data_IF_041411732875
#
_entry.id   IF_041411732875
#
_cell.length_a   1.000
_cell.length_b   1.000
_cell.length_c   1.000
_cell.angle_alpha   90.00
_cell.angle_beta   90.00
_cell.angle_gamma   90.00
#
_symmetry.space_group_name_H-M   'P 1'
#
loop_
_entity.id
_entity.type
_entity.pdbx_description
1 polymer ?
#
# COMPACT_ATOMS: atom_id res chain seq x y z
N UNK A 1 41.06 -74.31 25.58
CA UNK A 1 39.86 -73.92 25.67
C UNK A 1 40.65 -72.66 26.58
N UNK A 2 39.76 -71.32 25.70
CA UNK A 2 39.07 -70.54 26.26
C UNK A 2 38.98 -69.36 25.36
N UNK A 3 37.85 -68.50 25.16
CA UNK A 3 37.13 -68.29 24.03
C UNK A 3 37.02 -66.73 23.47
N UNK A 4 37.66 -66.80 21.94
CA UNK A 4 37.45 -65.22 21.77
C UNK A 4 35.83 -64.67 21.35
N UNK A 5 36.10 -63.72 22.30
CA UNK A 5 35.10 -62.50 21.47
C UNK A 5 34.98 -60.57 21.69
N UNK A 6 35.59 -60.36 20.94
CA UNK A 6 34.97 -58.85 20.80
C UNK A 6 34.45 -58.78 19.77
N UNK A 7 33.24 -57.96 19.86
CA UNK A 7 31.97 -57.50 18.92
C UNK A 7 32.09 -55.91 18.84
N UNK A 8 32.80 -55.36 18.10
CA UNK A 8 32.90 -54.15 17.55
C UNK A 8 31.95 -53.05 17.20
N UNK A 9 31.19 -52.58 18.47
CA UNK A 9 29.54 -52.12 17.76
C UNK A 9 29.94 -50.50 17.36
N UNK A 10 30.36 -50.53 15.63
CA UNK A 10 29.72 -49.21 14.99
C UNK A 10 28.28 -48.40 14.95
N UNK A 11 28.40 -47.43 16.04
CA UNK A 11 27.33 -46.82 16.65
C UNK A 11 27.51 -45.41 15.56
N UNK A 12 26.81 -46.07 14.35
CA UNK A 12 26.15 -44.46 13.25
C UNK A 12 25.66 -43.47 13.63
N UNK A 13 26.44 -42.44 14.70
CA UNK A 13 25.18 -41.57 14.94
C UNK A 13 24.95 -40.40 13.56
N UNK A 14 23.80 -40.37 13.35
CA UNK A 14 23.00 -39.52 12.46
C UNK A 14 23.10 -38.47 12.96
N UNK A 15 24.01 -37.24 12.85
CA UNK A 15 23.63 -36.15 13.21
C UNK A 15 22.36 -35.15 12.65
N UNK A 16 21.19 -35.59 13.09
CA UNK A 16 20.11 -34.50 12.69
C UNK A 16 20.31 -33.16 12.95
N UNK A 17 20.92 -32.46 12.02
CA UNK A 17 20.89 -30.94 11.25
C UNK A 17 19.63 -30.68 11.43
N UNK A 18 18.86 -29.99 12.49
CA UNK A 18 17.67 -29.52 12.83
C UNK A 18 18.12 -27.74 11.62
N UNK A 19 17.97 -27.94 10.68
CA UNK A 19 17.52 -26.38 9.81
C UNK A 19 16.65 -25.69 11.03
N UNK A 20 17.84 -24.87 12.26
CA UNK A 20 16.77 -23.86 12.45
C UNK A 20 15.89 -22.75 11.58
N UNK A 21 14.44 -23.26 11.16
CA UNK A 21 14.02 -22.03 10.59
C UNK A 21 14.10 -20.87 10.74
N UNK A 22 14.69 -19.69 10.12
CA UNK A 22 14.95 -18.48 10.20
C UNK A 22 13.70 -17.62 10.18
N UNK A 23 13.09 -16.92 11.68
CA UNK A 23 11.93 -16.36 11.77
C UNK A 23 11.67 -15.03 10.52
N UNK A 24 10.65 -15.26 10.00
CA UNK A 24 10.46 -14.59 8.49
C UNK A 24 10.17 -13.18 8.87
N UNK A 25 10.93 -12.70 8.18
CA UNK A 25 10.94 -11.25 7.85
C UNK A 25 10.11 -10.15 7.84
N UNK A 26 10.09 -9.17 8.42
CA UNK A 26 8.77 -7.99 8.71
C UNK A 26 9.22 -7.23 7.76
N UNK A 27 7.86 -7.10 7.09
CA UNK A 27 7.56 -6.19 5.89
C UNK A 27 7.02 -5.18 6.15
N UNK A 28 6.85 -3.97 6.60
CA UNK A 28 6.22 -2.91 6.61
C UNK A 28 5.70 -2.08 5.54
N UNK A 29 4.60 -2.09 5.25
CA UNK A 29 3.73 -1.73 4.01
C UNK A 29 2.92 -0.92 3.81
N UNK A 30 2.69 0.33 3.04
CA UNK A 30 1.54 0.99 3.43
C UNK A 30 0.10 0.23 2.54
N UNK A 31 -0.62 0.65 2.99
CA UNK A 31 -2.12 -0.32 3.92
C UNK A 31 -2.59 0.08 2.30
N UNK A 32 -2.46 0.62 1.06
CA UNK A 32 -2.96 0.95 -0.19
C UNK A 32 -2.85 -0.70 -1.06
N UNK A 33 -1.57 -1.08 -0.75
CA UNK A 33 -0.94 -2.96 -0.93
C UNK A 33 -1.77 -3.98 -0.21
N UNK A 34 -2.30 -3.68 0.27
CA UNK A 34 -2.98 -4.84 1.59
C UNK A 34 -3.22 -6.10 0.94
N UNK A 35 -3.71 -5.97 -0.38
CA UNK A 35 -4.34 -6.90 -0.98
C UNK A 35 -3.33 -7.89 -1.84
N UNK A 36 -3.07 -6.74 -2.97
CA UNK A 36 -1.74 -6.92 -4.07
C UNK A 36 -0.52 -7.61 -3.22
N UNK A 37 0.05 -7.17 -1.73
CA UNK A 37 1.08 -7.45 -1.12
C UNK A 37 0.58 -8.92 -0.79
N UNK A 38 -0.53 -9.00 -0.29
CA UNK A 38 -0.85 -10.27 0.63
C UNK A 38 -0.69 -11.27 -0.76
N UNK A 39 -1.34 -11.11 -1.56
CA UNK A 39 -1.27 -12.08 -2.70
C UNK A 39 0.22 -12.40 -3.34
N UNK A 40 0.74 -11.34 -3.45
CA UNK A 40 2.15 -11.37 -3.91
C UNK A 40 3.43 -12.36 -2.85
N UNK A 41 2.83 -12.29 -1.58
CA UNK A 41 3.64 -12.89 -0.22
C UNK A 41 3.01 -14.59 -0.78
N UNK A 42 1.63 -14.40 -0.71
CA UNK A 42 1.63 -15.86 -0.79
C UNK A 42 1.80 -17.26 -1.95
N UNK A 43 1.75 -15.91 -3.17
CA UNK A 43 3.03 -16.33 -4.49
C UNK A 43 4.03 -16.67 -3.87
N UNK A 44 4.91 -15.74 -3.58
CA UNK A 44 6.22 -15.61 -3.13
C UNK A 44 6.35 -17.17 -2.62
N UNK A 45 5.63 -17.38 -1.30
CA UNK A 45 5.76 -18.33 -0.38
C UNK A 45 5.60 -19.79 -1.28
N UNK A 46 4.48 -19.76 -1.92
CA UNK A 46 4.27 -21.60 -2.62
C UNK A 46 5.46 -21.29 -4.19
N UNK A 47 5.86 -20.73 -4.51
CA UNK A 47 6.97 -20.44 -5.55
C UNK A 47 8.46 -20.80 -4.61
N UNK A 48 9.07 -20.41 -3.51
CA UNK A 48 10.17 -20.12 -2.97
C UNK A 48 10.36 -21.20 -1.63
N UNK A 49 9.19 -21.79 -0.96
CA UNK A 49 9.35 -22.10 0.03
C UNK A 49 9.31 -21.07 1.45
N UNK A 50 9.70 -20.02 1.05
CA UNK A 50 9.87 -18.82 2.12
C UNK A 50 8.90 -18.06 2.55
N UNK A 51 9.00 -17.34 3.64
CA UNK A 51 7.60 -16.34 3.99
C UNK A 51 8.23 -15.18 4.34
N UNK A 52 7.06 -14.28 4.45
CA UNK A 52 7.46 -12.97 5.16
C UNK A 52 6.23 -12.38 5.86
N UNK A 53 6.46 -11.58 7.13
CA UNK A 53 5.19 -11.40 7.44
C UNK A 53 5.02 -9.70 7.38
N UNK A 54 3.46 -9.51 6.71
CA UNK A 54 2.99 -8.20 6.16
C UNK A 54 2.71 -7.33 7.53
N UNK A 55 3.32 -6.49 7.47
CA UNK A 55 2.67 -5.54 8.88
C UNK A 55 1.81 -4.03 7.67
N UNK A 56 0.54 -3.77 7.85
CA UNK A 56 -0.35 -2.92 6.95
C UNK A 56 -0.76 -1.75 7.91
N UNK A 57 -0.44 -0.01 7.40
CA UNK A 57 -0.47 0.68 7.99
C UNK A 57 -0.20 2.29 6.91
N UNK A 58 0.23 3.74 7.73
CA UNK A 58 0.35 4.22 7.32
C UNK A 58 1.82 4.58 6.90
N UNK A 59 2.10 5.07 5.80
CA UNK A 59 3.81 5.23 5.11
C UNK A 59 4.12 5.83 5.79
N UNK A 60 3.80 7.11 6.10
CA UNK A 60 4.47 7.93 7.52
C UNK A 60 4.58 7.28 8.38
N UNK A 61 3.65 7.12 9.08
CA UNK A 61 4.13 6.31 10.74
C UNK A 61 5.13 4.87 10.46
N UNK A 62 5.03 4.18 9.09
CA UNK A 62 6.25 3.32 9.66
C UNK A 62 7.14 3.68 9.07
N UNK A 63 7.71 4.83 8.32
CA UNK A 63 8.60 5.71 8.21
C UNK A 63 9.05 6.28 9.66
N UNK A 64 8.62 6.63 10.41
CA UNK A 64 8.63 7.11 11.52
C UNK A 64 9.03 6.04 12.72
N UNK A 65 8.36 4.71 12.55
CA UNK A 65 9.15 3.90 13.70
C UNK A 65 10.21 3.56 13.06
N UNK A 66 10.48 3.03 11.64
CA UNK A 66 11.86 2.49 10.84
C UNK A 66 13.04 3.93 11.60
N UNK A 67 12.72 5.17 11.70
CA UNK A 67 13.55 5.78 11.95
C UNK A 67 13.97 5.86 13.38
N UNK A 68 13.07 4.93 13.97
CA UNK A 68 12.83 4.84 15.94
C UNK A 68 13.44 3.95 16.18
N UNK A 69 14.00 2.82 15.18
CA UNK A 69 14.68 1.35 15.08
C UNK A 69 13.38 0.33 14.85
N UNK A 70 12.29 0.65 14.65
CA UNK A 70 11.50 -0.79 14.79
C UNK A 70 12.33 -1.39 13.46
N UNK A 71 12.28 -2.76 13.94
CA UNK A 71 13.18 -4.18 13.29
C UNK A 71 12.52 -4.49 12.02
N UNK A 72 11.66 -3.76 11.20
CA UNK A 72 11.52 -3.80 10.37
C UNK A 72 12.47 -3.87 8.88
N UNK A 73 12.57 -4.72 7.99
CA UNK A 73 13.36 -5.87 6.95
C UNK A 73 13.22 -5.23 5.83
N UNK A 74 12.35 -4.93 5.20
CA UNK A 74 11.77 -4.10 3.95
C UNK A 74 10.32 -3.43 4.28
N UNK A 75 10.48 -2.20 3.41
CA UNK A 75 9.80 -1.01 3.49
C UNK A 75 8.94 -0.69 2.10
N UNK A 76 7.65 -0.71 2.27
CA UNK A 76 7.23 -0.15 1.05
C UNK A 76 6.13 0.52 1.12
N UNK A 77 6.38 2.20 0.74
CA UNK A 77 6.21 3.32 0.52
C UNK A 77 4.83 4.00 -0.31
N UNK A 78 3.87 4.72 0.11
CA UNK A 78 3.17 5.37 -0.89
C UNK A 78 3.81 6.14 -1.50
N UNK A 79 4.70 7.13 -0.91
CA UNK A 79 5.25 8.11 -0.79
C UNK A 79 6.92 8.11 -1.22
N UNK A 80 7.43 8.16 -2.11
CA UNK A 80 9.42 8.23 -2.25
C UNK A 80 9.12 9.04 -1.19
N UNK A 81 9.17 10.37 -1.31
CA UNK A 81 9.96 10.74 -0.42
C UNK A 81 10.42 10.48 1.22
N UNK A 82 9.49 9.36 1.82
CA UNK A 82 9.63 8.81 3.13
C UNK A 82 10.74 7.78 3.05
N UNK A 83 11.12 7.61 1.45
CA UNK A 83 12.07 6.21 2.00
C UNK A 83 13.46 6.72 1.53
N UNK A 84 13.59 7.80 0.64
CA UNK A 84 14.35 8.89 0.17
C UNK A 84 15.09 9.58 1.71
N UNK A 85 14.01 9.75 2.44
CA UNK A 85 14.20 10.82 4.13
C UNK A 85 15.04 9.50 5.01
N UNK A 86 14.56 8.41 4.98
CA UNK A 86 15.18 7.29 5.34
C UNK A 86 16.57 6.58 4.94
N UNK A 87 16.73 6.85 4.09
CA UNK A 87 17.94 6.83 2.97
C UNK A 87 18.97 7.77 3.11
N UNK A 88 18.82 8.95 3.44
CA UNK A 88 19.41 10.69 4.26
C UNK A 88 19.56 9.90 5.53
N UNK A 89 19.12 9.62 6.14
CA UNK A 89 19.22 9.39 7.86
C UNK A 89 19.86 8.06 7.76
N UNK A 90 20.34 7.12 7.02
CA UNK A 90 20.86 6.30 6.89
C UNK A 90 20.80 5.12 7.55
N UNK A 91 18.86 5.11 7.70
CA UNK A 91 17.89 3.35 8.09
C UNK A 91 18.24 2.72 6.62
N UNK A 92 18.46 2.76 5.53
CA UNK A 92 18.28 1.81 4.84
C UNK A 92 19.56 1.93 3.86
N UNK A 93 19.50 0.69 3.25
CA UNK A 93 20.87 -0.04 2.48
C UNK A 93 21.14 0.59 0.86
N UNK A 94 20.67 1.28 0.53
CA UNK A 94 20.23 2.33 -0.24
C UNK A 94 19.07 2.93 -0.37
N UNK A 95 18.47 3.77 -1.87
CA UNK A 95 17.28 4.56 -2.17
C UNK A 95 16.21 3.91 -2.51
N UNK A 96 16.29 2.44 -2.57
CA UNK A 96 15.18 1.42 -2.87
C UNK A 96 14.84 1.68 -4.36
N UNK A 97 13.89 1.25 -5.08
CA UNK A 97 13.37 1.38 -6.23
C UNK A 97 11.97 1.86 -6.65
N UNK A 98 11.59 2.87 -7.02
CA UNK A 98 10.14 2.79 -7.57
C UNK A 98 9.77 1.84 -8.01
N UNK A 99 8.49 1.11 -7.33
CA UNK A 99 7.63 0.15 -7.85
C UNK A 99 6.18 0.29 -8.53
N UNK A 100 6.12 1.57 -7.67
CA UNK A 100 4.39 1.67 -8.78
C UNK A 100 4.35 3.13 -8.69
N UNK A 101 3.07 3.80 -9.06
CA UNK A 101 2.11 4.78 -9.19
C UNK A 101 1.12 4.49 -8.80
N UNK A 102 0.29 5.16 -8.04
CA UNK A 102 -0.75 4.83 -7.08
C UNK A 102 -2.05 5.73 -8.00
N UNK A 103 -3.29 5.17 -7.60
CA UNK A 103 -4.46 6.54 -8.37
C UNK A 103 -5.10 6.27 -7.16
N UNK A 104 -5.69 7.74 -7.05
CA UNK A 104 -7.14 8.38 -6.25
C UNK A 104 -8.28 7.79 -6.79
N UNK A 105 -9.15 7.40 -6.23
CA UNK A 105 -10.95 7.34 -6.33
C UNK A 105 -11.52 7.76 -5.21
N UNK A 106 -12.88 8.19 -5.91
CA UNK A 106 -13.62 8.49 -4.90
C UNK A 106 -14.20 6.76 -4.69
N UNK A 107 -14.73 6.55 -3.73
CA UNK A 107 -15.12 5.08 -3.44
C UNK A 107 -16.67 5.42 -2.66
N UNK A 108 -17.73 4.56 -3.14
CA UNK A 108 -19.25 4.45 -2.26
C UNK A 108 -19.51 3.09 -2.16
N UNK A 109 -20.36 2.51 -1.10
CA UNK A 109 -21.10 1.39 -1.02
C UNK A 109 -22.11 1.28 -2.56
N UNK A 110 -22.62 0.25 -3.20
CA UNK A 110 -22.66 0.11 -4.12
C UNK A 110 -24.77 -0.24 -3.65
N UNK A 111 -25.00 0.62 -4.23
CA UNK A 111 -26.43 1.50 -4.06
C UNK A 111 -26.74 2.35 -3.29
N UNK A 112 -25.43 3.17 -2.93
CA UNK A 112 -25.39 4.06 -2.18
C UNK A 112 -25.99 5.43 -2.34
N UNK A 113 -26.16 5.70 -3.70
CA UNK A 113 -27.13 6.42 -4.80
C UNK A 113 -26.22 6.70 -6.13
N UNK A 114 -26.26 7.94 -7.05
CA UNK A 114 -25.51 7.87 -7.97
C UNK A 114 -23.95 8.12 -8.08
N UNK A 115 -23.60 7.21 -8.75
CA UNK A 115 -21.85 7.37 -8.39
C UNK A 115 -21.49 8.68 -9.84
N UNK A 116 -20.92 9.26 -9.27
CA UNK A 116 -20.41 10.87 -9.83
C UNK A 116 -19.60 10.12 -11.28
N UNK A 117 -19.79 11.34 -12.28
CA UNK A 117 -19.30 10.80 -14.02
C UNK A 117 -17.65 11.25 -13.61
N UNK A 118 -17.24 10.77 -14.64
CA UNK A 118 -15.91 10.72 -14.56
C UNK A 118 -15.24 12.61 -14.60
N UNK A 119 -16.25 13.64 -15.81
CA UNK A 119 -16.76 15.24 -15.68
C UNK A 119 -16.59 15.52 -14.23
N UNK A 120 -17.38 15.09 -13.58
CA UNK A 120 -17.62 15.55 -12.51
C UNK A 120 -17.76 14.45 -11.05
N UNK A 121 -16.06 14.23 -10.81
CA UNK A 121 -15.91 13.03 -9.59
C UNK A 121 -15.61 13.35 -8.23
N UNK A 122 -16.09 14.30 -8.02
CA UNK A 122 -16.68 15.25 -6.84
C UNK A 122 -18.03 14.77 -6.35
N UNK A 123 -19.32 15.05 -7.46
CA UNK A 123 -20.99 15.36 -7.09
C UNK A 123 -20.97 15.12 -6.14
N UNK A 124 -20.83 13.97 -5.46
CA UNK A 124 -20.88 13.18 -4.50
C UNK A 124 -20.67 14.02 -3.13
N UNK A 125 -19.55 14.53 -3.06
CA UNK A 125 -19.11 15.69 -1.54
C UNK A 125 -19.77 16.50 -1.97
N UNK A 126 -20.04 17.06 -3.26
CA UNK A 126 -21.07 18.78 -3.36
C UNK A 126 -22.09 18.02 -3.08
N UNK A 127 -22.77 17.05 -3.54
CA UNK A 127 -24.33 16.33 -2.70
C UNK A 127 -24.54 16.52 -1.21
N UNK A 128 -23.31 16.22 -0.65
CA UNK A 128 -23.26 15.58 0.90
C UNK A 128 -23.09 17.22 1.76
N UNK A 129 -22.17 17.85 0.98
CA UNK A 129 -22.34 19.47 1.54
C UNK A 129 -23.82 20.26 1.47
N UNK A 130 -24.52 19.92 0.72
CA UNK A 130 -25.90 20.57 0.10
C UNK A 130 -27.17 19.54 1.02
N UNK A 131 -26.98 18.40 1.13
CA UNK A 131 -27.62 17.81 2.19
C UNK A 131 -27.13 18.07 3.81
N UNK A 132 -25.89 18.45 4.42
CA UNK A 132 -26.26 18.91 5.68
C UNK A 132 -26.51 19.88 5.65
N UNK A 133 -26.04 21.20 4.62
CA UNK A 133 -26.37 22.71 4.96
C UNK A 133 -28.52 22.24 5.25
N UNK A 134 -28.89 21.17 4.91
CA UNK A 134 -30.32 20.93 4.66
C UNK A 134 -30.59 19.82 6.48
N UNK A 135 -29.72 20.01 7.05
CA UNK A 135 -29.63 18.92 8.08
C UNK A 135 -29.41 17.69 8.12
N UNK A 136 -29.45 16.98 7.13
CA UNK A 136 -29.24 15.29 7.04
C UNK A 136 -27.58 15.53 7.23
N UNK A 137 -27.59 14.89 8.22
CA UNK A 137 -25.89 14.33 8.49
C UNK A 137 -25.58 13.60 7.78
N UNK A 138 -24.35 13.59 6.46
CA UNK A 138 -23.93 13.27 5.71
C UNK A 138 -22.05 12.65 6.57
N UNK A 139 -21.20 12.05 5.65
CA UNK A 139 -20.11 12.18 6.28
C UNK A 139 -19.05 11.49 5.22
N UNK A 140 -17.90 11.64 4.51
CA UNK A 140 -16.75 11.46 4.07
C UNK A 140 -15.60 10.95 4.48
N UNK A 141 -14.97 9.28 4.12
CA UNK A 141 -14.14 8.91 4.66
C UNK A 141 -13.07 9.28 3.85
N UNK A 142 -12.12 9.56 4.46
CA UNK A 142 -10.60 10.18 4.01
C UNK A 142 -9.14 9.54 5.03
N UNK A 143 -8.18 9.09 4.51
CA UNK A 143 -7.13 9.07 5.50
C UNK A 143 -6.75 10.36 6.00
N UNK A 144 -6.16 10.03 6.89
CA UNK A 144 -5.46 11.33 7.67
C UNK A 144 -4.44 11.58 7.75
N UNK A 145 -4.70 12.78 6.15
CA UNK A 145 -3.27 13.55 5.86
C UNK A 145 -2.22 13.69 6.63
N UNK A 146 -2.08 13.96 7.63
CA UNK A 146 -0.53 14.16 8.41
C UNK A 146 -0.05 13.15 8.71
N UNK A 147 -0.41 12.20 8.23
CA UNK A 147 1.36 10.80 7.82
C UNK A 147 0.23 9.96 6.54
N UNK A 148 -0.65 9.50 5.79
CA UNK A 148 -1.21 9.23 4.79
C UNK A 148 -1.14 9.75 3.39
N UNK A 149 -0.15 8.73 2.76
CA UNK A 149 -0.09 9.62 1.26
C UNK A 149 -1.41 9.99 0.63
N UNK A 150 -1.98 8.78 0.71
CA UNK A 150 -3.42 9.08 -0.10
C UNK A 150 -4.65 10.09 0.93
N UNK A 151 -4.10 10.30 1.92
CA UNK A 151 -4.81 11.66 2.70
C UNK A 151 -4.62 12.68 2.29
N UNK A 152 -3.10 13.14 2.09
CA UNK A 152 -2.58 14.03 1.36
C UNK A 152 -2.69 14.26 -0.10
N UNK A 153 -3.09 13.35 -1.11
CA UNK A 153 -3.73 13.61 -2.05
C UNK A 153 -5.40 13.78 -2.38
N UNK A 154 -6.19 13.18 -1.43
CA UNK A 154 -7.38 13.42 -1.17
C UNK A 154 -7.76 14.86 -0.62
N UNK A 155 -6.44 15.31 0.31
CA UNK A 155 -6.42 16.87 0.28
C UNK A 155 -6.25 17.38 -0.61
N UNK A 156 -5.29 17.21 -1.04
CA UNK A 156 -4.83 18.39 -2.69
C UNK A 156 -6.58 18.28 -3.64
N UNK A 157 -6.77 17.15 -3.97
CA UNK A 157 -7.92 16.77 -5.28
C UNK A 157 -9.33 17.81 -4.25
N UNK A 158 -9.41 17.85 -3.15
CA UNK A 158 -10.43 18.86 -2.83
C UNK A 158 -10.13 20.01 -2.63
N UNK A 159 -8.67 20.37 -2.72
CA UNK A 159 -8.88 21.75 -2.42
C UNK A 159 -8.52 22.86 -3.56
N UNK A 160 -7.99 21.55 -4.63
CA UNK A 160 -8.03 21.34 -6.04
C UNK A 160 -9.58 22.19 -6.68
N UNK A 161 -10.27 21.22 -6.54
CA UNK A 161 -12.06 21.52 -6.36
C UNK A 161 -12.46 22.51 -5.50
N UNK A 162 -11.42 23.36 -4.62
CA UNK A 162 -12.16 24.41 -3.35
C UNK A 162 -13.54 23.90 -2.44
N UNK A 163 -13.20 21.93 -2.27
CA UNK A 163 -14.24 21.46 -1.32
C UNK A 163 -13.53 21.72 -0.20
N UNK A 164 -12.21 22.09 0.30
CA UNK A 164 -11.45 21.35 1.61
C UNK A 164 -11.61 21.59 2.47
N UNK A 165 -12.34 22.93 2.67
CA UNK A 165 -13.09 23.63 3.96
C UNK A 165 -14.45 23.17 3.87
N UNK A 166 -15.32 23.40 2.78
CA UNK A 166 -16.36 23.33 3.10
C UNK A 166 -17.00 21.56 3.48
N UNK A 167 -16.00 20.85 3.42
CA UNK A 167 -16.03 19.50 3.65
C UNK A 167 -15.30 19.11 5.26
N UNK A 168 -15.02 20.30 5.66
CA UNK A 168 -15.07 20.42 7.40
C UNK A 168 -15.71 19.58 8.35
N UNK A 169 -16.61 19.51 8.46
CA UNK A 169 -17.76 18.42 8.82
C UNK A 169 -17.89 17.70 8.53
N UNK A 170 -18.04 17.06 7.64
CA UNK A 170 -18.28 16.39 7.06
C UNK A 170 -17.17 15.21 7.15
N UNK A 171 -15.89 15.31 6.89
CA UNK A 171 -15.27 14.48 7.19
C UNK A 171 -14.77 13.68 8.47
N UNK A 172 -14.30 12.13 7.71
CA UNK A 172 -13.99 11.14 8.97
C UNK A 172 -12.70 10.33 9.00
N UNK A 173 -11.71 10.63 9.37
CA UNK A 173 -10.46 10.42 9.11
C UNK A 173 -10.10 9.03 9.99
N UNK A 174 -9.73 8.32 9.09
CA UNK A 174 -9.43 6.99 9.08
C UNK A 174 -7.71 7.02 9.11
N UNK A 175 -7.03 6.31 9.71
CA UNK A 175 -5.78 6.37 10.51
C UNK A 175 -4.64 5.80 9.26
N UNK A 176 -5.08 5.16 7.97
CA UNK A 176 -4.81 5.09 6.93
C UNK A 176 -5.52 4.82 5.78
N UNK A 177 -5.28 4.56 4.19
CA UNK A 177 -5.98 4.24 3.78
C UNK A 177 -7.15 3.17 3.26
N UNK A 178 -6.31 1.93 4.13
CA UNK A 178 -7.26 0.56 3.91
C UNK A 178 -8.33 1.37 5.18
N UNK A 179 -8.10 1.84 5.95
CA UNK A 179 -8.85 2.34 7.14
C UNK A 179 -10.13 3.32 6.63
N UNK A 180 -9.94 4.14 5.69
CA UNK A 180 -10.67 5.27 5.56
C UNK A 180 -11.49 4.47 4.06
N UNK A 181 -10.91 3.14 3.53
CA UNK A 181 -12.24 2.37 2.72
C UNK A 181 -12.71 1.32 3.22
N UNK A 182 -12.68 1.06 4.46
CA UNK A 182 -13.50 0.36 6.06
C UNK A 182 -14.41 1.77 6.46
N UNK A 183 -13.79 2.62 6.11
CA UNK A 183 -15.10 3.89 6.99
C UNK A 183 -15.74 4.70 5.31
N UNK A 184 -15.57 4.50 4.37
CA UNK A 184 -16.02 4.66 3.20
C UNK A 184 -17.56 3.61 2.62
N UNK A 185 -17.13 2.66 3.36
CA UNK A 185 -18.13 1.41 3.05
C UNK A 185 -18.98 0.91 3.91
N UNK A 186 -18.83 1.71 5.35
CA UNK A 186 -19.50 1.98 6.34
C UNK A 186 -21.00 2.66 6.20
N UNK A 187 -22.18 2.55 6.41
CA UNK A 187 -23.43 3.24 6.51
C UNK A 187 -23.74 4.25 6.73
N UNK A 188 -22.87 5.02 7.68
CA UNK A 188 -22.89 6.16 8.14
C UNK A 188 -22.13 7.18 7.55
N UNK A 189 -21.68 6.71 6.52
CA UNK A 189 -20.70 7.41 5.35
C UNK A 189 -21.41 7.52 3.64
N UNK A 190 -21.60 8.83 3.17
CA UNK A 190 -21.76 8.81 2.17
C UNK A 190 -20.54 8.03 0.61
N UNK A 191 -19.59 7.82 1.22
CA UNK A 191 -18.56 7.46 0.47
C UNK A 191 -17.25 8.10 0.93
N UNK A 192 -16.09 7.34 0.28
CA UNK A 192 -14.79 8.25 0.70
C UNK A 192 -13.57 8.60 -0.39
N UNK A 193 -12.37 9.38 -0.52
CA UNK A 193 -11.35 9.28 -0.84
C UNK A 193 -10.44 7.83 -1.04
N UNK A 194 -10.16 7.14 -1.61
CA UNK A 194 -9.32 6.39 -1.23
C UNK A 194 -8.22 5.87 -2.67
N UNK A 195 -8.02 4.62 -2.28
CA UNK A 195 -6.61 4.09 -2.76
C UNK A 195 -7.43 3.44 -3.85
N UNK A 196 -7.44 3.56 -5.09
CA UNK A 196 -7.50 2.73 -6.80
C UNK A 196 -7.96 0.99 -6.17
N UNK A 197 -6.14 0.76 -5.79
CA UNK A 197 -6.11 -0.64 -5.33
C UNK A 197 -6.50 -1.14 -4.25
N UNK A 198 -7.39 -0.67 -3.73
CA UNK A 198 -8.34 -0.88 -2.43
C UNK A 198 -9.47 -1.25 -3.24
N UNK A 199 -9.91 -0.61 -3.81
CA UNK A 199 -11.57 -0.55 -5.15
C UNK A 199 -11.30 -1.74 -5.80
N UNK A 200 -10.64 -2.02 -6.22
CA UNK A 200 -10.50 -3.16 -7.50
C UNK A 200 -10.38 -4.72 -6.30
N UNK A 201 -9.74 -4.89 -5.35
CA UNK A 201 -9.73 -5.25 -4.57
C UNK A 201 -10.45 -6.62 -4.25
N UNK A 202 -10.78 -8.07 -4.52
CA UNK A 202 -11.49 -8.97 -4.44
C UNK A 202 -12.15 -9.38 -3.31
N UNK A 203 -13.34 -8.94 -3.54
CA UNK A 203 -14.60 -8.91 -2.36
C UNK A 203 -14.85 -7.33 -1.94
N UNK A 204 -14.32 -6.36 -2.19
CA UNK A 204 -14.57 -4.95 -2.24
C UNK A 204 -15.71 -4.58 -3.40
N UNK A 205 -14.22 -5.23 -4.48
CA UNK A 205 -15.11 -4.39 -6.05
C UNK A 205 -16.87 -5.10 -6.16
N UNK A 206 -17.12 -5.76 -5.82
CA UNK A 206 -18.68 -6.41 -5.88
C UNK A 206 -19.05 -5.78 -4.99
N UNK A 207 -19.24 -4.99 -3.30
CA UNK A 207 -19.55 -4.45 -2.77
C UNK A 207 -19.86 -2.44 -3.13
N UNK A 208 -18.57 -2.17 -4.03
CA UNK A 208 -18.41 -0.70 -3.98
C UNK A 208 -18.43 0.07 -5.41
N UNK A 209 -19.02 0.84 -5.90
CA UNK A 209 -18.66 1.73 -6.83
C UNK A 209 -17.93 2.17 -7.12
N UNK A 210 -17.07 2.65 -7.93
CA UNK A 210 -15.89 3.61 -7.86
C UNK A 210 -15.57 5.12 -8.99
N UNK A 211 -15.27 5.93 -9.03
CA UNK A 211 -14.83 6.77 -10.26
C UNK A 211 -13.43 7.38 -9.82
N UNK A 212 -12.77 7.54 -10.85
CA UNK A 212 -11.39 8.10 -10.75
C UNK A 212 -11.19 9.14 -10.23
N UNK A 213 -10.60 9.81 -9.86
CA UNK A 213 -9.83 11.21 -9.74
C UNK A 213 -8.94 11.07 -10.71
N UNK A 214 -8.96 12.52 -11.12
CA UNK A 214 -8.03 12.91 -12.45
C UNK A 214 -6.40 13.46 -11.73
N UNK A 215 -6.00 12.45 -12.23
CA UNK A 215 -4.24 12.45 -12.20
C UNK A 215 -3.41 13.91 -11.69
N UNK A 216 -4.26 14.87 -11.92
CA UNK A 216 -4.00 16.38 -12.24
C UNK A 216 -4.02 17.10 -11.26
N UNK A 217 -5.35 16.50 -10.17
CA UNK A 217 -5.93 16.99 -9.26
C UNK A 217 -4.75 17.22 -7.63
N UNK A 218 -3.99 16.51 -7.91
CA UNK A 218 -3.04 16.07 -6.59
C UNK A 218 -1.69 15.65 -7.18
N UNK A 219 -0.54 15.33 -6.59
CA UNK A 219 0.68 15.52 -6.63
C UNK A 219 0.55 13.62 -6.99
N UNK A 220 1.81 13.41 -7.91
CA UNK A 220 1.83 11.99 -8.62
C UNK A 220 2.09 10.87 -7.03
N UNK A 221 1.38 10.25 -6.78
CA UNK A 221 1.36 8.76 -6.08
C UNK A 221 2.58 7.83 -6.15
N UNK A 222 3.68 8.02 -6.15
CA UNK A 222 4.97 7.62 -6.64
C UNK A 222 5.40 6.97 -5.39
N UNK A 223 5.48 5.33 -5.76
CA UNK A 223 5.54 4.41 -4.67
C UNK A 223 6.80 3.67 -4.55
N UNK A 224 7.71 3.68 -3.19
CA UNK A 224 9.29 3.43 -3.60
C UNK A 224 8.93 2.18 -2.01
N UNK A 225 10.02 1.14 -2.80
CA UNK A 225 10.11 0.29 -1.85
C UNK A 225 11.98 0.02 -1.24
N UNK A 226 12.68 -0.42 -0.43
CA UNK A 226 13.98 -0.24 0.36
C UNK A 226 13.99 -1.42 1.52
N UNK A 227 15.34 -1.75 1.26
CA UNK A 227 15.59 -2.94 2.18
C UNK A 227 16.60 -1.89 3.57
N UNK A 228 15.53 -2.20 4.92
CA UNK A 228 16.36 -1.62 5.97
C UNK A 228 18.12 -2.06 6.18
N UNK A 229 18.72 -1.99 6.50
CA UNK A 229 20.08 -2.00 7.20
C UNK A 229 20.23 -3.95 7.56
N UNK A 230 19.49 -4.27 8.53
CA UNK A 230 18.98 -5.26 9.22
C UNK A 230 18.10 -6.47 8.05
N UNK A 231 18.05 -6.61 6.47
CA UNK A 231 17.39 -7.03 6.31
C UNK A 231 17.90 -8.34 5.56
N UNK A 232 17.40 -9.74 6.26
CA UNK A 232 17.63 -10.98 5.92
C UNK A 232 18.02 -11.36 4.41
N UNK A 233 18.16 -12.07 3.92
CA UNK A 233 18.42 -12.81 3.10
C UNK A 233 16.82 -12.53 2.11
N UNK A 234 16.03 -13.60 2.99
CA UNK A 234 14.51 -13.87 2.76
C UNK A 234 14.18 -12.45 2.29
N UNK A 235 14.41 -11.12 3.21
CA UNK A 235 13.28 -9.94 3.16
C UNK A 235 14.29 -9.54 1.52
N UNK A 236 15.69 -9.60 1.31
CA UNK A 236 16.33 -9.43 0.19
C UNK A 236 15.19 -9.98 -1.36
N UNK A 237 15.72 -11.55 -0.94
CA UNK A 237 14.50 -12.01 -2.40
C UNK A 237 13.03 -12.06 -2.73
N UNK A 238 12.46 -11.60 -1.19
CA UNK A 238 11.18 -11.18 -1.47
C UNK A 238 11.08 -9.35 -2.00
N UNK A 239 12.63 -8.95 -2.12
CA UNK A 239 12.48 -7.15 -2.84
C UNK A 239 12.93 -7.76 -4.05
N UNK A 240 13.71 -8.61 -4.17
CA UNK A 240 14.18 -8.79 -5.90
C UNK A 240 12.71 -9.33 -6.47
N UNK A 241 12.02 -10.55 -5.85
CA UNK A 241 11.45 -10.87 -6.45
C UNK A 241 9.60 -9.96 -6.71
N UNK A 242 9.49 -9.17 -6.30
CA UNK A 242 8.20 -8.04 -6.46
C UNK A 242 8.58 -7.28 -7.61
N UNK A 243 10.01 -7.32 -7.94
CA UNK A 243 10.89 -6.55 -9.31
C UNK A 243 10.61 -7.10 -10.32
N UNK A 244 10.58 -8.71 -10.09
CA UNK A 244 9.71 -9.51 -11.19
C UNK A 244 8.64 -9.76 -11.97
N UNK A 245 8.35 -10.25 -12.54
CA UNK A 245 7.43 -10.72 -14.20
C UNK A 245 5.88 -10.42 -12.87
N UNK A 246 5.73 -11.40 -12.19
CA UNK A 246 5.21 -12.36 -11.08
C UNK A 246 4.82 -11.32 -10.40
N UNK A 247 5.53 -10.41 -9.67
CA UNK A 247 4.90 -9.12 -8.61
C UNK A 247 4.82 -8.07 -9.46
N UNK A 248 5.28 -7.59 -9.99
CA UNK A 248 4.64 -6.42 -11.26
C UNK A 248 3.12 -6.75 -12.10
N UNK A 249 2.85 -8.00 -12.33
CA UNK A 249 1.46 -8.51 -12.24
C UNK A 249 0.78 -8.32 -11.45
N UNK A 250 0.67 -8.68 -10.78
CA UNK A 250 0.36 -9.00 -9.62
C UNK A 250 0.00 -6.94 -8.65
N UNK A 251 0.51 -6.33 -8.88
CA UNK A 251 0.60 -5.51 -8.73
C UNK A 251 -0.30 -4.08 -10.00
N UNK A 252 0.13 -4.36 -11.13
CA UNK A 252 -1.16 -4.01 -12.07
C UNK A 252 -2.16 -4.46 -12.29
N UNK A 253 -2.54 -5.76 -11.82
CA UNK A 253 -3.97 -6.19 -11.40
C UNK A 253 -4.72 -5.95 -10.33
N UNK A 254 -4.33 -5.45 -9.24
CA UNK A 254 -4.67 -3.97 -8.38
C UNK A 254 -4.27 -2.62 -9.05
N UNK A 255 -4.65 -2.24 -9.94
CA UNK A 255 -4.65 -1.44 -10.73
C UNK A 255 -3.32 0.20 -10.26
N UNK A 256 -1.98 -0.53 -9.68
CA UNK A 256 -1.01 0.05 -9.70
C UNK A 256 -0.37 0.55 -11.14
N UNK A 257 0.28 1.30 -11.41
CA UNK A 257 1.06 1.46 -13.19
C UNK A 257 1.86 1.76 -12.88
N UNK A 258 2.75 1.22 -13.68
CA UNK A 258 4.40 1.19 -13.75
C UNK A 258 5.06 2.40 -13.49
N UNK A 259 6.12 2.30 -13.44
CA UNK A 259 6.83 3.38 -12.72
C UNK A 259 7.52 3.99 -14.13
N UNK A 260 6.79 5.43 -14.54
CA UNK A 260 6.93 6.48 -15.57
C UNK A 260 6.12 6.41 -16.29
N UNK A 261 4.84 5.66 -16.04
CA UNK A 261 3.61 5.71 -17.02
C UNK A 261 3.21 6.69 -17.02
N UNK A 262 2.69 7.60 -18.20
CA UNK A 262 2.04 8.85 -18.54
C UNK A 262 0.53 8.50 -19.37
N UNK A 263 -0.54 9.01 -18.71
CA UNK A 263 -1.77 8.09 -18.90
C UNK A 263 -1.59 9.11 -20.70
N UNK A 264 -2.30 8.00 -22.03
CA UNK A 264 -2.43 8.32 -22.85
C UNK A 264 -3.44 9.59 -23.25
N UNK A 265 -3.01 10.20 -23.73
CA UNK A 265 -3.74 11.65 -23.92
C UNK A 265 -3.21 13.10 -23.04
N UNK A 266 -2.34 12.69 -22.16
CA UNK A 266 -2.28 14.01 -21.41
C UNK A 266 -0.48 14.72 -20.94
N UNK A 267 -0.48 15.17 -22.24
CA UNK A 267 1.12 15.74 -21.90
C UNK A 267 0.95 16.88 -21.16
N UNK A 268 1.63 16.46 -20.11
CA UNK A 268 2.23 17.39 -18.78
C UNK A 268 3.08 18.44 -19.86
N UNK A 269 3.03 19.81 -19.58
CA UNK A 269 4.09 20.78 -20.31
C UNK A 269 5.33 20.85 -19.18
N UNK A 270 6.36 20.45 -19.39
CA UNK A 270 7.20 20.71 -18.22
C UNK A 270 8.10 19.80 -17.49
N UNK A 271 7.91 18.67 -17.71
CA UNK A 271 9.06 17.34 -16.98
C UNK A 271 9.82 17.26 -18.06
N UNK A 272 11.04 17.70 -18.71
CA UNK A 272 12.32 17.65 -19.41
C UNK A 272 12.86 16.57 -19.31
N UNK A 273 13.17 15.54 -19.50
CA UNK A 273 14.07 14.25 -19.53
C UNK A 273 15.48 14.61 -19.09
N UNK A 274 15.76 14.05 -17.82
CA UNK A 274 17.65 14.21 -17.45
C UNK A 274 18.20 13.81 -18.74
N UNK A 275 19.20 14.46 -19.35
CA UNK A 275 20.53 13.48 -20.08
C UNK A 275 21.32 12.55 -19.41
#
# INVERSE_FOLDING_TARGET
MRALRWLATFALSVMFTATASAKPPVVAAASDLQFALSEAAETFAQQTGERVRLNFGSSGNFRRQIAQGAPFELYLSADEAYVLALHEEGHTRDKGVRYATGRLVWLQPKGAGTLPSEDAPLAAIEAAIAAQASGKRQRIALANPEHAPYGVAAQQALEHAKLWHETAPLRVLGENVSQAAQFALSSDTRGGLVAYSLALAPGLADKSDYVLIPADWHAPLNQRMVLTQNASETATAFYQWLQGEKGRAILRDYGFQEPGFQEPGFNVPGFGEPE
#
